data_IF_817485752891
#
_entry.id   IF_817485752891
#
_cell.length_a   1.000
_cell.length_b   1.000
_cell.length_c   1.000
_cell.angle_alpha   90.00
_cell.angle_beta   90.00
_cell.angle_gamma   90.00
#
_symmetry.space_group_name_H-M   'P 1'
#
loop_
_entity.id
_entity.type
_entity.pdbx_description
1 polymer ?
#
# COMPACT_ATOMS: atom_id res chain seq x y z
N UNK A 1 11.02 0.03 15.76
CA UNK A 1 12.12 -0.47 14.76
C UNK A 1 11.88 0.56 13.08
N UNK A 2 12.42 0.50 12.96
CA UNK A 2 12.80 1.71 11.33
C UNK A 2 12.53 0.79 10.00
N UNK A 3 11.85 1.29 9.07
CA UNK A 3 11.98 0.27 7.74
C UNK A 3 11.91 1.52 6.29
N UNK A 4 12.95 1.02 5.98
CA UNK A 4 13.02 1.88 4.32
C UNK A 4 12.91 0.75 3.21
N UNK A 5 12.16 1.28 2.06
CA UNK A 5 12.35 0.50 0.97
C UNK A 5 11.82 1.73 -0.42
N UNK A 6 12.71 1.52 -1.39
CA UNK A 6 12.47 2.65 -2.90
C UNK A 6 12.69 1.33 -3.52
N UNK A 7 11.56 1.40 -4.22
CA UNK A 7 11.27 0.62 -5.47
C UNK A 7 11.70 1.94 -7.11
N UNK A 8 12.28 1.34 -7.83
CA UNK A 8 11.99 1.94 -9.55
C UNK A 8 12.81 3.16 -9.41
N UNK A 9 13.67 3.29 -8.54
CA UNK A 9 14.61 4.80 -8.76
C UNK A 9 15.93 4.62 -10.10
N UNK A 10 15.63 5.27 -10.60
CA UNK A 10 16.56 4.55 -11.53
C UNK A 10 16.16 5.70 -12.82
N UNK A 11 17.41 5.58 -14.17
CA UNK A 11 17.06 6.75 -15.10
C UNK A 11 15.55 5.58 -16.06
N UNK A 12 15.53 6.89 -16.82
CA UNK A 12 14.10 6.57 -17.57
C UNK A 12 14.37 5.36 -18.47
N UNK A 13 13.52 4.20 -18.59
CA UNK A 13 13.56 3.15 -19.27
C UNK A 13 12.79 3.67 -20.54
N UNK A 14 13.45 2.65 -21.64
CA UNK A 14 13.20 2.83 -23.28
C UNK A 14 12.65 1.27 -23.40
N UNK A 15 11.82 0.79 -24.54
CA UNK A 15 11.63 -0.13 -24.82
C UNK A 15 12.20 -0.47 -26.12
N UNK A 16 13.20 -1.98 -26.22
CA UNK A 16 13.81 -1.76 -27.01
C UNK A 16 13.33 -3.54 -27.64
N UNK A 17 13.39 -3.81 -28.66
CA UNK A 17 13.35 -5.37 -29.38
C UNK A 17 12.29 -5.34 -30.51
N UNK A 18 12.46 -6.32 -31.13
CA UNK A 18 11.32 -6.46 -32.47
C UNK A 18 10.54 -6.14 -32.77
N UNK A 19 9.35 -6.07 -31.25
CA UNK A 19 8.42 -5.93 -31.56
C UNK A 19 8.01 -4.22 -32.03
N UNK A 20 8.96 -3.04 -32.32
CA UNK A 20 9.16 -2.12 -32.58
C UNK A 20 9.46 -2.34 -34.26
N UNK A 21 9.66 -3.50 -34.91
CA UNK A 21 9.90 -3.56 -36.28
C UNK A 21 8.58 -3.96 -36.82
N UNK A 22 8.38 -3.18 -38.26
CA UNK A 22 7.26 -3.59 -39.37
C UNK A 22 7.98 -3.62 -40.52
N UNK A 23 7.33 -4.56 -40.88
CA UNK A 23 7.47 -4.79 -42.58
C UNK A 23 6.67 -3.63 -42.99
N UNK A 24 7.06 -3.05 -43.88
CA UNK A 24 6.59 -1.71 -45.19
C UNK A 24 6.76 -2.02 -46.29
N UNK A 25 5.98 -1.64 -46.99
CA UNK A 25 6.14 -1.56 -48.51
C UNK A 25 6.56 0.14 -49.03
N UNK A 26 7.87 -0.23 -49.56
CA UNK A 26 8.10 0.96 -49.58
C UNK A 26 7.27 1.72 -51.44
N UNK A 27 6.92 3.23 -50.85
CA UNK A 27 6.12 3.62 -52.66
C UNK A 27 7.27 3.69 -53.55
N UNK A 28 7.76 3.16 -53.73
CA UNK A 28 9.11 3.18 -55.15
C UNK A 28 8.45 2.14 -56.22
N UNK A 29 8.62 2.52 -57.08
CA UNK A 29 8.33 1.36 -58.52
C UNK A 29 8.31 0.15 -58.54
N UNK A 30 9.29 -0.49 -57.49
CA UNK A 30 9.75 -2.25 -57.33
C UNK A 30 8.47 -2.61 -56.31
N UNK A 31 8.11 -1.55 -55.58
CA UNK A 31 7.07 -2.04 -54.04
C UNK A 31 8.19 -2.86 -53.38
N UNK A 32 9.38 -2.75 -53.18
CA UNK A 32 10.37 -3.62 -52.36
C UNK A 32 9.72 -3.15 -50.89
N UNK A 33 9.69 -4.78 -50.51
CA UNK A 33 9.54 -4.80 -49.22
C UNK A 33 11.17 -4.33 -47.75
N UNK A 34 10.30 -3.66 -46.98
CA UNK A 34 11.94 -3.09 -45.85
C UNK A 34 11.01 -3.28 -44.48
N UNK A 35 12.24 -2.90 -44.01
CA UNK A 35 11.70 -3.18 -41.99
C UNK A 35 11.88 -1.68 -41.99
N UNK A 36 11.08 -1.07 -41.14
CA UNK A 36 10.94 0.30 -40.53
C UNK A 36 10.94 -0.17 -39.12
N UNK A 37 12.17 0.47 -38.50
CA UNK A 37 12.16 0.94 -36.99
C UNK A 37 11.81 1.38 -36.67
N UNK A 38 10.69 1.23 -35.47
CA UNK A 38 10.19 2.91 -35.22
C UNK A 38 11.02 3.27 -33.82
N UNK A 39 11.21 4.37 -33.04
CA UNK A 39 11.63 4.44 -31.86
C UNK A 39 11.08 4.46 -31.04
N UNK A 40 10.94 4.06 -29.82
CA UNK A 40 10.25 4.35 -28.46
C UNK A 40 10.95 5.88 -27.93
N UNK A 41 10.43 6.63 -27.43
CA UNK A 41 10.28 7.29 -26.30
C UNK A 41 10.95 6.70 -24.99
N UNK A 42 11.73 7.48 -24.28
CA UNK A 42 12.04 6.95 -22.89
C UNK A 42 10.99 7.75 -22.11
N UNK A 43 10.66 6.87 -20.63
CA UNK A 43 9.54 6.91 -20.08
C UNK A 43 9.81 6.75 -18.54
N UNK A 44 9.43 7.30 -17.49
CA UNK A 44 9.52 7.47 -16.29
C UNK A 44 8.76 6.26 -15.37
N UNK A 45 9.67 5.28 -14.88
CA UNK A 45 8.28 4.58 -13.89
C UNK A 45 7.67 4.36 -12.90
N UNK A 46 6.59 4.31 -12.48
CA UNK A 46 6.41 4.49 -11.22
C UNK A 46 7.26 4.48 -9.81
N UNK A 47 7.73 5.58 -9.61
CA UNK A 47 8.93 5.59 -8.85
C UNK A 47 8.59 5.61 -7.05
N UNK A 48 8.73 5.14 -6.11
CA UNK A 48 7.84 4.71 -4.91
C UNK A 48 8.99 4.90 -4.09
N UNK A 49 8.83 5.32 -2.86
CA UNK A 49 9.74 5.40 -1.17
C UNK A 49 9.10 5.06 -0.41
N UNK A 50 9.24 4.29 0.52
CA UNK A 50 8.13 3.55 1.88
C UNK A 50 8.96 3.84 3.22
N UNK A 51 8.93 4.56 3.79
CA UNK A 51 9.34 5.44 5.28
C UNK A 51 8.22 4.24 6.14
N UNK A 52 8.77 3.91 7.44
CA UNK A 52 7.72 2.81 8.42
C UNK A 52 8.64 3.15 9.61
N UNK A 53 8.21 3.26 11.02
CA UNK A 53 8.42 3.84 12.13
C UNK A 53 7.62 3.10 13.20
N UNK A 54 7.88 2.00 13.86
CA UNK A 54 7.21 1.85 15.20
C UNK A 54 7.79 1.94 16.32
N UNK A 55 7.14 2.14 17.46
CA UNK A 55 7.95 2.14 18.87
C UNK A 55 6.51 1.77 19.90
N UNK A 56 7.50 0.99 20.79
CA UNK A 56 6.43 0.43 22.10
C UNK A 56 6.54 1.90 22.83
N UNK A 57 5.10 2.58 23.18
CA UNK A 57 5.08 3.68 24.00
C UNK A 57 5.80 3.08 25.21
N UNK A 58 4.68 2.26 25.76
CA UNK A 58 4.42 1.39 26.88
C UNK A 58 4.81 0.26 26.91
N UNK A 59 5.24 -0.30 27.72
CA UNK A 59 5.24 -2.20 28.23
C UNK A 59 4.96 -2.17 30.10
N UNK A 60 4.29 -3.23 30.08
CA UNK A 60 4.37 -3.93 31.35
C UNK A 60 4.00 -5.25 30.97
N UNK A 61 3.91 -6.02 32.40
CA UNK A 61 3.67 -7.38 32.60
C UNK A 61 2.15 -7.95 31.85
N UNK A 62 1.82 -7.01 31.26
CA UNK A 62 0.11 -7.13 31.05
C UNK A 62 -0.52 -6.03 30.07
N UNK A 63 -0.11 -4.66 29.65
CA UNK A 63 0.06 -4.22 29.05
C UNK A 63 0.79 -3.63 27.79
N UNK A 64 0.88 -3.31 27.11
CA UNK A 64 1.36 -2.96 25.75
C UNK A 64 0.83 -1.46 24.72
N UNK A 65 1.65 -0.93 25.10
CA UNK A 65 0.98 0.50 23.87
C UNK A 65 1.98 0.61 22.83
N UNK A 66 1.94 0.24 21.74
CA UNK A 66 2.49 0.38 20.23
C UNK A 66 2.08 1.74 19.51
N UNK A 67 3.29 2.57 18.94
CA UNK A 67 2.87 3.75 18.30
C UNK A 67 3.17 3.04 17.02
N UNK A 68 3.04 3.51 15.41
CA UNK A 68 3.01 3.14 14.07
C UNK A 68 3.27 4.44 13.97
N UNK A 69 4.15 4.75 11.74
CA UNK A 69 3.89 5.68 11.53
C UNK A 69 4.47 5.04 10.03
N UNK A 70 3.48 5.31 9.19
CA UNK A 70 4.08 5.09 7.60
C UNK A 70 3.64 6.22 6.73
N UNK A 71 4.69 6.34 6.14
CA UNK A 71 5.04 7.13 4.73
C UNK A 71 5.12 6.52 3.51
N UNK A 72 4.41 6.45 2.56
CA UNK A 72 4.45 5.93 1.07
C UNK A 72 4.51 7.40 0.43
N UNK A 73 6.24 7.60 -0.49
CA UNK A 73 5.36 8.81 -1.40
C UNK A 73 5.71 7.72 -2.89
N UNK A 74 4.90 8.58 -3.70
CA UNK A 74 4.62 7.95 -5.36
C UNK A 74 5.19 9.17 -5.89
N UNK A 75 5.33 9.06 -6.97
CA UNK A 75 5.99 10.07 -8.30
C UNK A 75 4.45 10.08 -9.28
N UNK A 76 3.88 9.05 -9.25
CA UNK A 76 2.78 9.46 -9.84
C UNK A 76 1.17 9.45 -9.20
N UNK A 77 1.39 8.93 -7.76
CA UNK A 77 0.24 8.84 -7.08
C UNK A 77 0.24 9.39 -5.93
N UNK A 78 -0.95 9.75 -5.26
CA UNK A 78 -0.84 10.80 -4.36
C UNK A 78 0.09 10.20 -2.82
N UNK A 79 0.96 11.07 -2.36
CA UNK A 79 1.49 10.15 -1.04
C UNK A 79 0.44 10.10 -0.05
N UNK A 80 0.94 9.07 0.85
CA UNK A 80 0.10 8.57 1.56
C UNK A 80 0.73 8.67 3.50
N UNK A 81 0.43 8.96 4.11
CA UNK A 81 0.37 9.19 5.65
C UNK A 81 -0.43 8.47 6.79
N UNK A 82 0.07 7.40 7.10
CA UNK A 82 -0.28 5.95 7.92
C UNK A 82 0.46 6.26 9.25
N UNK A 83 -0.64 6.73 9.84
CA UNK A 83 -0.23 6.37 11.70
C UNK A 83 -1.49 5.38 12.59
N UNK A 84 -0.59 4.54 13.51
CA UNK A 84 -1.52 3.71 13.93
C UNK A 84 -0.82 3.47 15.22
N UNK A 85 -2.00 3.11 16.25
CA UNK A 85 -1.86 2.70 17.57
C UNK A 85 -2.72 1.40 17.66
N UNK A 86 -1.79 0.17 18.71
CA UNK A 86 -2.15 -0.65 18.96
C UNK A 86 -2.19 -0.60 20.46
N UNK A 87 -2.94 -1.03 21.33
CA UNK A 87 -3.13 -1.56 22.90
C UNK A 87 -3.12 -3.08 22.86
N UNK A 88 -2.51 -3.90 23.51
CA UNK A 88 -2.59 -4.92 23.89
C UNK A 88 -2.42 -5.36 25.46
N UNK A 89 -3.28 -6.27 26.30
CA UNK A 89 -3.94 -6.78 27.35
C UNK A 89 -3.33 -7.78 27.32
N UNK A 90 -2.54 -8.51 28.19
CA UNK A 90 -2.12 -9.52 28.34
C UNK A 90 -1.35 -10.81 26.87
N UNK A 91 -1.01 -10.31 26.17
CA UNK A 91 -0.88 -10.87 25.11
C UNK A 91 -2.03 -11.19 24.29
N UNK A 92 -3.19 -11.17 25.17
CA UNK A 92 -4.76 -12.22 24.24
C UNK A 92 -6.14 -10.59 23.67
N UNK A 93 -5.92 -9.66 24.20
CA UNK A 93 -6.58 -8.82 24.10
C UNK A 93 -5.92 -8.11 23.59
N UNK A 94 -6.35 -7.24 21.92
CA UNK A 94 -5.94 -6.08 21.48
C UNK A 94 -6.76 -5.10 20.74
N UNK A 95 -6.39 -3.85 21.41
CA UNK A 95 -7.38 -2.87 20.38
C UNK A 95 -6.41 -2.25 19.58
N UNK A 96 -6.76 -1.62 18.09
CA UNK A 96 -6.27 -1.33 17.60
C UNK A 96 -7.04 -0.01 16.67
N UNK A 97 -6.34 1.14 16.53
CA UNK A 97 -6.96 2.25 15.54
C UNK A 97 -5.81 3.08 14.77
N UNK A 98 -6.11 3.32 13.87
CA UNK A 98 -5.23 4.42 12.88
C UNK A 98 -6.04 5.35 12.05
N UNK A 99 -5.16 6.07 11.25
CA UNK A 99 -5.89 6.96 10.48
C UNK A 99 -4.26 7.17 9.56
N UNK A 100 -5.42 7.13 7.81
CA UNK A 100 -5.19 7.47 6.76
C UNK A 100 -5.11 8.70 6.16
N UNK A 101 -4.32 9.51 6.44
CA UNK A 101 -4.23 10.64 5.67
C UNK A 101 -3.50 9.93 4.06
N UNK A 102 -3.86 11.42 3.12
CA UNK A 102 -3.71 11.11 1.56
C UNK A 102 -3.67 12.96 1.31
N UNK A 103 -1.77 12.88 1.47
CA UNK A 103 -1.36 14.10 0.43
C UNK A 103 -1.48 14.38 -1.08
N UNK A 104 -2.60 15.10 -1.53
CA UNK A 104 -3.15 15.91 -2.62
C UNK A 104 -2.80 17.49 -2.74
N UNK A 105 -2.42 18.26 -3.23
CA UNK A 105 -2.80 19.25 -3.77
C UNK A 105 -3.81 19.61 -4.87
N UNK A 106 -4.49 18.61 -5.40
CA UNK A 106 -5.71 18.51 -6.41
C UNK A 106 -6.67 17.64 -5.34
N UNK A 107 -7.42 18.68 -4.25
CA UNK A 107 -8.37 18.40 -3.40
C UNK A 107 -9.29 18.66 -4.98
N UNK A 108 -10.50 17.57 -5.20
CA UNK A 108 -11.44 17.10 -5.47
C UNK A 108 -12.70 18.09 -5.38
N UNK A 109 -12.76 19.18 -5.96
CA UNK A 109 -13.38 20.86 -4.95
C UNK A 109 -14.99 20.62 -5.04
N UNK A 110 -15.63 18.88 -5.45
CA UNK A 110 -16.83 18.56 -4.94
C UNK A 110 -17.03 17.63 -3.89
N UNK A 111 -15.91 16.83 -3.30
CA UNK A 111 -16.58 16.29 -2.39
C UNK A 111 -15.53 16.34 -1.00
N UNK A 112 -14.22 17.22 -1.31
CA UNK A 112 -13.28 17.06 -0.12
C UNK A 112 -12.73 16.13 0.24
N UNK A 113 -13.00 14.69 -0.11
CA UNK A 113 -12.68 13.58 0.91
C UNK A 113 -11.59 12.51 -0.13
N UNK A 114 -10.76 12.58 0.14
CA UNK A 114 -9.97 11.54 -0.59
C UNK A 114 -10.56 10.07 -0.71
N UNK A 115 -10.42 9.50 -1.22
CA UNK A 115 -11.24 7.94 -1.95
C UNK A 115 -10.93 6.74 -0.74
N UNK A 116 -9.40 6.72 -0.04
CA UNK A 116 -8.98 6.08 1.02
C UNK A 116 -8.22 6.50 1.94
N UNK A 117 -8.95 8.26 2.81
CA UNK A 117 -8.29 8.06 3.96
C UNK A 117 -9.36 8.09 4.51
N UNK A 118 -8.90 7.63 5.88
CA UNK A 118 -10.45 7.31 6.38
C UNK A 118 -9.44 7.02 8.21
N UNK A 119 -10.49 6.75 9.42
CA UNK A 119 -10.13 6.30 10.64
C UNK A 119 -10.24 4.96 10.36
N UNK A 120 -9.65 4.38 10.63
CA UNK A 120 -9.76 2.54 11.09
C UNK A 120 -9.73 1.92 12.97
N UNK A 121 -10.41 1.48 12.96
CA UNK A 121 -10.95 0.57 14.31
C UNK A 121 -10.82 -0.78 14.74
N UNK A 122 -10.42 -1.89 15.53
CA UNK A 122 -10.40 -2.96 15.06
C UNK A 122 -9.96 -3.69 16.69
N UNK A 123 -10.30 -4.58 17.32
CA UNK A 123 -10.05 -5.18 17.90
C UNK A 123 -9.92 -6.59 17.78
N UNK A 124 -9.65 -7.73 18.09
CA UNK A 124 -9.36 -8.87 18.88
C UNK A 124 -8.60 -9.76 20.13
N UNK A 125 -9.44 -10.73 20.09
CA UNK A 125 -8.74 -11.58 21.00
C UNK A 125 -7.94 -12.75 20.47
N UNK A 126 -6.98 -13.04 21.23
CA UNK A 126 -6.30 -14.31 21.03
C UNK A 126 -6.08 -15.09 22.19
N UNK A 127 -6.75 -16.67 22.33
CA UNK A 127 -7.18 -17.02 22.96
C UNK A 127 -6.34 -18.79 22.93
N UNK A 128 -5.25 -19.03 23.38
CA UNK A 128 -4.45 -20.41 23.84
C UNK A 128 -5.47 -20.96 25.01
N UNK A 129 -6.18 -21.98 24.30
CA UNK A 129 -6.20 -23.37 24.68
C UNK A 129 -5.39 -23.99 25.88
N UNK A 130 -4.27 -24.82 25.31
CA UNK A 130 -3.84 -25.78 25.36
C UNK A 130 -1.99 -25.25 24.68
N UNK A 131 -0.65 -25.97 24.56
CA UNK A 131 0.35 -25.27 23.61
C UNK A 131 0.23 -25.84 22.40
N UNK A 132 -0.85 -26.57 21.88
CA UNK A 132 -0.86 -27.08 20.76
C UNK A 132 -2.43 -26.82 20.32
N UNK A 133 -3.05 -25.57 20.74
CA UNK A 133 -4.48 -25.28 20.05
C UNK A 133 -4.64 -24.60 20.57
N UNK A 134 -5.33 -23.13 19.62
CA UNK A 134 -5.77 -21.71 20.07
C UNK A 134 -6.48 -21.37 19.15
N UNK A 135 -7.31 -20.09 19.49
CA UNK A 135 -8.07 -19.86 18.65
C UNK A 135 -7.98 -18.05 18.20
N UNK A 136 -7.93 -17.46 17.32
CA UNK A 136 -7.94 -15.70 17.28
C UNK A 136 -9.34 -15.61 16.50
N UNK A 137 -10.10 -14.39 17.16
CA UNK A 137 -11.02 -13.81 16.79
C UNK A 137 -10.72 -11.80 16.32
N UNK A 138 -11.09 -11.84 15.32
CA UNK A 138 -10.73 -10.63 15.16
C UNK A 138 -11.40 -10.08 14.13
N UNK A 139 -12.01 -8.61 14.80
CA UNK A 139 -13.01 -7.35 13.73
C UNK A 139 -12.11 -6.00 13.77
N UNK A 140 -12.28 -5.75 12.31
CA UNK A 140 -12.05 -4.53 11.65
C UNK A 140 -13.50 -3.31 11.19
N UNK A 141 -12.98 -2.37 11.27
CA UNK A 141 -13.65 -1.24 11.03
C UNK A 141 -13.15 -0.67 10.00
N UNK A 142 -13.13 -0.17 8.57
CA UNK A 142 -12.27 0.92 7.93
C UNK A 142 -13.38 1.59 7.32
N UNK A 143 -13.52 3.15 7.81
CA UNK A 143 -13.61 4.28 6.92
C UNK A 143 -13.41 4.36 5.73
N UNK A 144 -14.32 4.13 4.53
CA UNK A 144 -13.74 4.30 3.18
C UNK A 144 -14.15 5.53 2.40
N UNK A 145 -14.04 6.31 3.62
CA UNK A 145 -14.68 8.36 2.77
C UNK A 145 -15.97 8.49 2.22
N UNK A 146 -15.75 8.37 0.79
CA UNK A 146 -16.69 8.41 -0.16
C UNK A 146 -17.12 6.53 -0.65
N UNK A 147 -17.03 5.90 -0.17
CA UNK A 147 -17.39 4.48 -0.55
C UNK A 147 -18.02 4.32 1.12
N UNK A 148 -18.63 3.38 1.29
CA UNK A 148 -19.25 3.06 2.11
C UNK A 148 -18.49 1.98 3.36
N UNK A 149 -18.54 2.00 4.69
CA UNK A 149 -18.01 1.51 5.57
C UNK A 149 -17.40 -0.39 5.25
N UNK A 150 -16.41 -0.06 5.39
CA UNK A 150 -16.36 -1.73 5.26
C UNK A 150 -16.21 -2.45 7.16
N UNK A 151 -16.35 -3.14 7.01
CA UNK A 151 -16.44 -4.31 8.02
C UNK A 151 -15.48 -5.61 7.48
N UNK A 152 -14.94 -6.18 9.06
CA UNK A 152 -14.14 -7.14 8.55
C UNK A 152 -14.09 -8.12 10.05
N UNK A 153 -14.56 -9.23 10.09
CA UNK A 153 -14.31 -10.65 11.15
C UNK A 153 -13.42 -11.60 10.19
N UNK A 154 -12.84 -11.72 11.45
CA UNK A 154 -11.88 -12.53 11.06
C UNK A 154 -12.02 -14.17 12.31
N UNK A 155 -12.13 -15.34 12.07
CA UNK A 155 -11.79 -16.60 12.59
C UNK A 155 -10.24 -17.35 12.65
N UNK A 156 -9.42 -17.66 13.06
CA UNK A 156 -8.09 -18.12 12.79
C UNK A 156 -8.34 -19.43 14.46
N UNK A 157 -8.03 -20.72 13.80
CA UNK A 157 -7.35 -21.51 14.29
C UNK A 157 -5.92 -21.86 14.72
N UNK A 158 -4.87 -22.58 15.67
CA UNK A 158 -4.45 -22.55 15.91
C UNK A 158 -3.92 -23.71 16.30
N UNK A 159 -3.36 -24.52 15.81
CA UNK A 159 -2.35 -25.96 16.29
C UNK A 159 -0.73 -26.09 16.13
#
# INVERSE_FOLDING_TARGET
KLGFAATNIGPQSQYVGDGLVRQTRLTDPSGTEAFLKFGSEPFELPAAVNFGASMELYRNEQNAITGMLEQNINSFQASRTNLGFEYGFKEMFFARMGYTSTLKKDRDYKTGKASTAGLTFGGGVDYKFNDNLGMTVDYGYLDMGQLDATHRFTVGIKF
#
